data_IF_915918921629
#
_entry.id   IF_915918921629
#
_cell.length_a   1.000
_cell.length_b   1.000
_cell.length_c   1.000
_cell.angle_alpha   90.00
_cell.angle_beta   90.00
_cell.angle_gamma   90.00
#
_symmetry.space_group_name_H-M   'P 1'
#
loop_
_entity.id
_entity.type
_entity.pdbx_description
1 polymer ?
#
# COMPACT_ATOMS: atom_id res chain seq x y z
N UNK A 1 1.46 3.00 60.76
CA UNK A 1 2.97 3.75 59.76
C UNK A 1 2.73 2.95 58.32
N UNK A 2 2.37 1.26 58.49
CA UNK A 2 2.43 0.56 57.05
C UNK A 2 0.99 1.75 56.52
N UNK A 3 0.44 1.73 56.49
CA UNK A 3 -0.96 2.35 55.89
C UNK A 3 -0.64 3.80 55.93
N UNK A 4 0.27 4.35 56.34
CA UNK A 4 0.55 5.81 55.54
C UNK A 4 1.79 5.48 54.91
N UNK A 5 2.51 4.77 54.70
CA UNK A 5 3.40 4.70 53.93
C UNK A 5 2.57 4.18 52.73
N UNK A 6 1.74 3.47 52.51
CA UNK A 6 1.39 2.71 51.41
C UNK A 6 0.22 4.19 50.62
N UNK A 7 -0.39 4.95 51.65
CA UNK A 7 -0.51 6.55 51.26
C UNK A 7 0.26 6.81 50.43
N UNK A 8 1.10 7.00 51.02
CA UNK A 8 2.43 7.92 50.12
C UNK A 8 2.93 7.42 48.99
N UNK A 9 2.76 6.38 49.17
CA UNK A 9 4.04 5.39 47.72
C UNK A 9 2.65 5.33 46.58
N UNK A 10 0.96 5.39 46.96
CA UNK A 10 0.17 5.43 45.80
C UNK A 10 -0.29 7.10 45.34
N UNK A 11 -0.17 7.92 46.20
CA UNK A 11 -0.11 9.22 45.67
C UNK A 11 1.28 9.69 44.87
N UNK A 12 2.70 8.78 45.36
CA UNK A 12 3.47 9.42 44.48
C UNK A 12 3.62 8.62 42.97
N UNK A 13 3.14 7.34 43.47
CA UNK A 13 2.51 6.31 42.10
C UNK A 13 1.47 6.91 40.97
N UNK A 14 0.38 7.91 41.24
CA UNK A 14 -0.60 8.13 40.45
C UNK A 14 0.32 9.69 39.84
N UNK A 15 0.97 10.47 40.86
CA UNK A 15 1.16 11.48 40.53
C UNK A 15 2.76 11.41 39.00
N UNK A 16 3.34 10.07 39.12
CA UNK A 16 4.43 9.66 38.38
C UNK A 16 3.70 8.81 37.19
N UNK A 17 2.57 8.50 36.90
CA UNK A 17 1.75 7.74 36.04
C UNK A 17 1.12 8.64 35.53
N UNK A 18 0.85 10.09 35.93
CA UNK A 18 -0.12 11.47 35.19
C UNK A 18 1.28 11.74 34.72
N UNK A 19 2.22 12.00 35.65
CA UNK A 19 3.26 13.18 34.79
C UNK A 19 3.73 12.32 33.39
N UNK A 20 3.96 11.05 33.72
CA UNK A 20 4.36 9.98 32.10
C UNK A 20 3.35 9.81 31.45
N UNK A 21 2.05 9.63 31.89
CA UNK A 21 0.92 10.25 30.36
C UNK A 21 0.95 11.67 29.78
N UNK A 22 1.22 11.97 30.93
CA UNK A 22 0.93 14.05 30.59
C UNK A 22 1.98 14.23 29.49
N UNK A 23 3.62 13.66 29.67
CA UNK A 23 4.84 13.80 28.88
C UNK A 23 4.62 12.91 27.83
N UNK A 24 4.14 12.00 27.92
CA UNK A 24 3.84 10.83 26.56
C UNK A 24 2.98 11.49 25.44
N UNK A 25 1.97 12.07 26.12
CA UNK A 25 0.91 12.88 25.50
C UNK A 25 1.22 13.71 24.91
N UNK A 26 1.71 14.53 25.65
CA UNK A 26 2.62 15.68 24.75
C UNK A 26 3.49 15.69 24.04
N UNK A 27 4.09 14.80 24.38
CA UNK A 27 5.70 14.26 23.48
C UNK A 27 5.09 14.12 22.14
N UNK A 28 4.11 13.21 21.83
CA UNK A 28 3.16 12.79 21.24
C UNK A 28 2.78 13.80 20.23
N UNK A 29 1.58 14.54 21.39
CA UNK A 29 0.81 15.87 20.57
C UNK A 29 1.80 16.60 20.01
N UNK A 30 3.27 16.99 20.36
CA UNK A 30 4.43 18.16 20.04
C UNK A 30 4.92 17.31 18.98
N UNK A 31 5.30 15.94 18.87
CA UNK A 31 5.93 15.41 17.84
C UNK A 31 4.73 15.54 16.82
N UNK A 32 3.33 15.42 16.84
CA UNK A 32 2.40 15.33 15.75
C UNK A 32 2.39 16.87 15.13
N UNK A 33 2.25 17.33 16.21
CA UNK A 33 2.24 19.00 15.65
C UNK A 33 3.00 19.67 15.33
N UNK A 34 4.47 19.42 15.83
CA UNK A 34 5.54 20.01 15.00
C UNK A 34 5.82 18.59 13.63
N UNK A 35 5.04 17.83 13.23
CA UNK A 35 5.18 17.19 11.97
C UNK A 35 4.37 17.66 11.51
N UNK A 36 2.86 17.96 12.02
CA UNK A 36 2.08 18.11 11.14
C UNK A 36 1.93 20.07 10.69
N UNK A 37 3.04 20.91 11.61
CA UNK A 37 3.18 22.12 11.06
C UNK A 37 4.69 21.91 10.42
N UNK A 38 5.15 21.16 10.32
CA UNK A 38 6.35 20.90 9.17
C UNK A 38 5.93 20.41 7.99
N UNK A 39 5.04 19.40 8.09
CA UNK A 39 4.29 19.98 6.63
C UNK A 39 3.13 20.63 6.18
N UNK A 40 2.52 21.17 7.36
CA UNK A 40 1.81 22.37 7.03
C UNK A 40 3.13 23.38 6.14
N UNK A 41 3.83 23.64 6.59
CA UNK A 41 4.73 24.59 6.38
C UNK A 41 5.82 24.14 4.71
N UNK A 42 5.74 22.99 4.39
CA UNK A 42 6.65 22.60 3.69
C UNK A 42 5.21 22.50 2.32
N UNK A 43 4.13 21.94 2.86
CA UNK A 43 3.09 21.91 1.78
C UNK A 43 2.86 23.98 1.41
N UNK A 44 2.38 23.82 2.39
CA UNK A 44 2.37 25.86 2.29
C UNK A 44 3.34 26.09 1.45
N UNK A 45 4.85 26.18 1.63
CA UNK A 45 5.99 26.49 0.37
C UNK A 45 5.88 25.89 -0.59
N UNK A 46 5.29 24.40 -0.87
CA UNK A 46 5.07 23.84 -2.34
C UNK A 46 3.45 24.34 -2.97
N UNK A 47 2.39 24.96 -2.20
CA UNK A 47 1.55 25.42 -2.64
C UNK A 47 1.57 26.91 -3.22
N UNK A 48 2.48 27.92 -3.24
CA UNK A 48 2.23 29.14 -3.53
C UNK A 48 2.74 29.38 -5.10
N UNK A 49 3.46 28.15 -5.68
CA UNK A 49 3.97 27.92 -6.75
C UNK A 49 3.14 27.74 -8.07
N UNK A 50 2.50 28.80 -8.91
CA UNK A 50 1.70 28.26 -9.68
C UNK A 50 2.43 27.28 -11.10
N UNK A 51 1.42 26.00 -11.02
CA UNK A 51 2.22 25.15 -11.64
C UNK A 51 1.67 24.87 -12.84
N UNK A 52 2.30 24.50 -14.28
CA UNK A 52 1.16 24.36 -15.34
C UNK A 52 1.71 22.84 -15.38
N UNK A 53 1.20 21.97 -15.46
CA UNK A 53 0.68 20.68 -16.56
C UNK A 53 -0.45 19.95 -17.33
N UNK A 54 -0.12 19.08 -17.81
CA UNK A 54 -1.05 17.84 -18.53
C UNK A 54 -2.46 17.85 -17.90
N UNK A 55 -3.46 17.55 -17.64
CA UNK A 55 -4.24 16.94 -17.23
C UNK A 55 -4.40 15.70 -17.00
N UNK A 56 -3.89 14.46 -17.83
CA UNK A 56 -3.90 13.35 -18.02
C UNK A 56 -2.46 13.06 -18.77
N UNK A 57 -1.85 11.48 -18.20
CA UNK A 57 -0.98 11.25 -18.66
C UNK A 57 -0.60 10.50 -20.25
N UNK A 58 -2.00 10.51 -20.40
CA UNK A 58 -2.06 9.82 -21.77
C UNK A 58 -4.05 10.63 -21.99
N UNK A 59 -3.61 10.81 -23.46
CA UNK A 59 -4.79 10.87 -23.78
C UNK A 59 -5.16 10.19 -25.06
N UNK A 60 -6.56 9.40 -25.44
CA UNK A 60 -6.58 8.40 -26.47
C UNK A 60 -7.80 9.17 -27.16
N UNK A 61 -7.96 9.07 -28.70
CA UNK A 61 -8.60 9.76 -29.55
C UNK A 61 -8.88 8.65 -31.06
N UNK A 62 -9.74 9.09 -31.44
CA UNK A 62 -10.14 8.29 -32.70
C UNK A 62 -9.48 9.00 -34.03
N UNK A 63 -9.24 8.21 -34.84
CA UNK A 63 -9.17 8.63 -36.14
C UNK A 63 -9.60 9.43 -36.57
N UNK A 64 -10.91 8.76 -36.60
CA UNK A 64 -12.18 9.88 -36.87
C UNK A 64 -11.91 11.19 -36.00
N UNK A 65 -12.01 11.64 -35.46
CA UNK A 65 -12.10 12.41 -34.57
C UNK A 65 -11.80 13.80 -35.08
N UNK A 66 -10.71 13.58 -35.79
CA UNK A 66 -10.47 15.09 -36.73
C UNK A 66 -9.72 15.81 -35.96
N UNK A 67 -9.74 16.39 -34.16
CA UNK A 67 -8.56 17.24 -33.58
C UNK A 67 -8.78 16.52 -32.45
N UNK A 68 -7.38 16.02 -31.44
CA UNK A 68 -7.14 15.67 -30.53
C UNK A 68 -7.12 17.22 -29.53
N UNK A 69 -7.91 16.95 -28.42
CA UNK A 69 -7.90 17.94 -28.07
C UNK A 69 -7.32 17.83 -26.24
N UNK A 70 -6.31 18.21 -26.28
CA UNK A 70 -4.98 17.79 -25.13
C UNK A 70 -5.23 18.71 -24.09
N UNK A 71 -6.08 18.54 -23.03
CA UNK A 71 -6.04 19.97 -21.82
C UNK A 71 -4.61 19.73 -21.12
N UNK A 72 -4.14 21.06 -20.84
CA UNK A 72 -3.40 21.58 -19.70
C UNK A 72 -4.21 22.13 -18.68
N UNK A 73 -3.68 21.97 -17.53
CA UNK A 73 -3.99 22.38 -16.08
C UNK A 73 -3.10 23.46 -15.58
N UNK A 74 -3.81 24.48 -15.36
CA UNK A 74 -2.83 25.21 -14.21
C UNK A 74 -3.16 25.28 -12.88
N UNK A 75 -2.30 24.33 -12.39
CA UNK A 75 -2.33 24.04 -10.37
C UNK A 75 -1.66 24.88 -9.52
N UNK A 76 -2.17 25.03 -8.18
CA UNK A 76 -1.72 25.67 -7.47
C UNK A 76 -1.51 27.67 -7.75
N UNK A 77 -2.69 27.75 -8.34
CA UNK A 77 -3.38 29.40 -8.02
C UNK A 77 -3.54 29.83 -9.45
N UNK A 78 -4.47 31.05 -9.39
CA UNK A 78 -5.17 31.73 -10.68
C UNK A 78 -5.03 33.03 -11.22
N UNK A 79 -4.15 33.71 -9.87
CA UNK A 79 -4.03 34.82 -10.14
C UNK A 79 -2.71 34.97 -10.90
N UNK A 80 -3.07 36.30 -11.53
CA UNK A 80 -1.82 36.95 -12.63
C UNK A 80 -2.00 35.89 -13.80
N UNK A 81 -1.03 36.44 -15.00
CA UNK A 81 -0.83 35.72 -16.29
C UNK A 81 0.26 34.65 -16.23
N UNK A 82 -0.18 33.58 -16.96
CA UNK A 82 1.20 32.56 -16.54
C UNK A 82 0.84 32.26 -18.06
N UNK A 83 1.81 31.71 -18.80
CA UNK A 83 2.13 31.09 -20.11
C UNK A 83 3.12 29.75 -19.99
N UNK A 84 2.84 28.53 -21.01
CA UNK A 84 3.72 27.94 -20.96
C UNK A 84 4.02 27.34 -22.81
N UNK A 85 5.02 26.96 -22.91
CA UNK A 85 5.10 26.53 -24.28
C UNK A 85 5.18 25.11 -24.43
N UNK A 86 4.98 24.55 -25.37
CA UNK A 86 4.57 23.14 -26.05
C UNK A 86 4.44 23.11 -26.93
N UNK A 87 5.16 21.56 -27.46
CA UNK A 87 5.59 20.86 -28.95
C UNK A 87 5.09 19.67 -29.05
N UNK A 88 4.62 18.86 -29.81
CA UNK A 88 4.67 17.77 -30.49
C UNK A 88 6.03 17.21 -30.78
N UNK A 89 5.97 15.44 -30.59
CA UNK A 89 7.23 14.98 -31.34
C UNK A 89 7.33 13.41 -31.36
N UNK A 90 7.27 13.04 -32.54
CA UNK A 90 7.24 11.70 -32.82
C UNK A 90 7.98 10.86 -32.42
N UNK A 91 7.79 9.52 -31.66
CA UNK A 91 8.66 8.65 -31.26
C UNK A 91 9.08 7.86 -31.96
N UNK A 92 9.93 6.75 -31.77
CA UNK A 92 10.72 5.95 -32.49
C UNK A 92 10.27 4.55 -31.54
N UNK A 93 9.87 3.91 -33.24
CA UNK A 93 9.11 2.58 -32.97
C UNK A 93 8.08 1.81 -33.92
N UNK A 94 7.92 0.67 -33.80
CA UNK A 94 6.89 0.32 -34.75
C UNK A 94 5.12 0.55 -34.79
N UNK A 95 4.81 1.57 -33.49
CA UNK A 95 3.96 2.06 -33.23
C UNK A 95 4.05 3.23 -33.05
N UNK A 96 4.95 4.39 -33.41
CA UNK A 96 5.40 5.94 -33.54
C UNK A 96 4.09 6.18 -35.36
N UNK A 97 3.25 7.38 -34.07
CA UNK A 97 2.46 8.28 -35.29
C UNK A 97 3.94 9.46 -35.48
N UNK A 98 3.83 9.63 -37.00
CA UNK A 98 4.34 10.08 -37.60
C UNK A 98 3.87 11.78 -37.90
N UNK A 99 4.92 13.06 -37.44
CA UNK A 99 3.95 14.04 -37.89
C UNK A 99 3.98 14.09 -39.25
N UNK A 100 2.67 14.69 -40.01
CA UNK A 100 2.61 15.03 -41.72
C UNK A 100 1.80 13.68 -42.27
N UNK A 101 1.70 12.81 -41.17
CA UNK A 101 1.16 11.23 -42.19
C UNK A 101 -0.14 11.28 -41.31
N UNK A 102 0.41 10.83 -39.94
CA UNK A 102 -0.54 10.42 -38.82
C UNK A 102 -1.56 11.64 -38.02
N UNK A 103 -0.73 13.06 -38.00
CA UNK A 103 -1.42 13.93 -37.32
C UNK A 103 -0.58 15.30 -37.84
N UNK A 104 -0.86 16.83 -37.41
CA UNK A 104 -0.62 17.45 -37.87
C UNK A 104 0.56 17.83 -36.79
N UNK A 105 2.03 18.43 -36.92
CA UNK A 105 3.04 18.67 -35.98
C UNK A 105 2.97 20.06 -35.50
N UNK A 106 3.01 20.00 -34.31
CA UNK A 106 2.58 21.84 -33.75
C UNK A 106 3.77 22.09 -32.84
N UNK A 107 3.80 23.69 -32.77
CA UNK A 107 4.47 24.37 -31.49
C UNK A 107 3.83 25.09 -31.35
N UNK A 108 3.92 26.18 -30.30
CA UNK A 108 3.22 27.01 -29.83
C UNK A 108 2.84 27.52 -28.03
N UNK A 109 2.28 28.25 -27.64
CA UNK A 109 2.42 29.66 -26.21
C UNK A 109 0.65 29.35 -25.99
N UNK A 110 0.81 28.92 -24.74
CA UNK A 110 -0.64 28.46 -24.08
C UNK A 110 -0.52 29.36 -22.86
N UNK A 111 -1.22 30.50 -23.04
CA UNK A 111 -1.56 31.52 -22.40
C UNK A 111 -2.82 31.64 -21.60
N UNK A 112 -2.78 31.57 -20.39
CA UNK A 112 -3.81 31.37 -19.13
C UNK A 112 -3.42 33.23 -18.44
N UNK A 113 -4.88 33.12 -18.81
CA UNK A 113 -5.67 34.97 -18.18
C UNK A 113 -5.62 34.32 -16.91
N UNK A 114 -6.05 35.77 -16.18
CA UNK A 114 -6.21 35.45 -14.47
C UNK A 114 -7.94 34.58 -14.86
N UNK A 115 -7.91 33.96 -13.54
CA UNK A 115 -8.89 33.02 -13.47
C UNK A 115 -9.00 31.90 -14.28
N UNK A 116 -8.07 31.65 -15.56
CA UNK A 116 -8.43 30.72 -16.34
C UNK A 116 -7.91 29.46 -15.64
N UNK A 117 -7.95 28.34 -15.55
CA UNK A 117 -7.28 27.15 -14.98
C UNK A 117 -7.25 26.10 -15.89
N UNK A 118 -7.55 25.72 -16.74
CA UNK A 118 -8.04 25.10 -17.89
C UNK A 118 -7.80 25.57 -19.39
N UNK A 119 -7.13 24.94 -20.24
CA UNK A 119 -6.44 25.23 -21.96
C UNK A 119 -6.25 23.95 -22.12
N UNK A 120 -6.81 24.32 -23.62
CA UNK A 120 -6.88 23.09 -24.68
C UNK A 120 -6.03 23.38 -25.68
N UNK A 121 -4.69 22.52 -25.99
CA UNK A 121 -4.27 22.47 -27.29
C UNK A 121 -4.86 21.88 -28.14
N UNK A 122 -4.94 22.15 -29.16
CA UNK A 122 -5.54 21.55 -30.35
C UNK A 122 -4.86 20.90 -31.55
N UNK A 123 -4.05 19.96 -31.79
CA UNK A 123 -4.01 18.82 -32.58
C UNK A 123 -4.49 18.21 -33.63
N UNK A 124 -4.43 18.30 -34.77
CA UNK A 124 -5.18 18.00 -35.94
C UNK A 124 -4.49 16.51 -36.46
N UNK A 125 -5.96 16.00 -36.17
CA UNK A 125 -5.13 14.39 -36.58
C UNK A 125 -6.45 14.26 -38.08
N UNK A 126 -5.08 13.41 -39.05
CA UNK A 126 -5.07 12.85 -40.30
C UNK A 126 -6.15 11.75 -40.43
N UNK A 127 -6.93 11.42 -41.11
CA UNK A 127 -8.11 10.30 -41.02
C UNK A 127 -7.71 10.00 -42.72
N UNK A 128 -6.99 8.80 -42.35
CA UNK A 128 -7.04 7.88 -43.62
C UNK A 128 -7.73 6.75 -43.72
N UNK A 129 -8.13 6.06 -44.88
CA UNK A 129 -8.80 5.00 -45.04
C UNK A 129 -8.26 3.32 -45.01
N UNK A 130 -6.95 3.36 -44.23
CA UNK A 130 -6.15 2.25 -44.67
C UNK A 130 -6.07 1.89 -43.42
N UNK A 131 -6.37 0.28 -42.70
CA UNK A 131 -5.94 -0.24 -41.28
C UNK A 131 -4.54 0.16 -41.11
N UNK A 132 -4.54 0.76 -39.60
CA UNK A 132 -3.05 1.06 -39.49
C UNK A 132 -3.65 0.46 -37.95
N UNK A 133 -2.35 0.42 -37.23
CA UNK A 133 -2.19 -0.27 -35.97
C UNK A 133 -2.18 0.86 -34.70
N UNK A 134 -2.83 0.81 -33.74
CA UNK A 134 -2.67 1.87 -32.81
C UNK A 134 -0.88 2.49 -32.89
N UNK A 135 -1.44 4.05 -33.27
CA UNK A 135 -0.14 4.74 -32.93
C UNK A 135 0.45 5.45 -31.76
N UNK A 136 0.69 6.25 -31.80
CA UNK A 136 1.45 7.38 -30.33
C UNK A 136 2.47 8.07 -30.95
N UNK A 137 2.32 9.17 -30.37
CA UNK A 137 2.72 10.91 -30.67
C UNK A 137 3.13 11.32 -29.01
N UNK A 138 3.86 11.91 -28.55
CA UNK A 138 4.11 12.34 -27.61
C UNK A 138 4.00 14.42 -27.64
N UNK A 139 3.33 14.91 -26.58
CA UNK A 139 3.42 16.00 -26.71
C UNK A 139 4.11 16.83 -25.10
N UNK A 140 5.29 17.90 -25.28
CA UNK A 140 5.56 18.03 -24.14
C UNK A 140 5.50 19.43 -24.13
N UNK A 141 5.62 19.87 -22.78
CA UNK A 141 5.67 21.46 -22.30
C UNK A 141 7.39 21.99 -22.35
N UNK A 142 7.58 22.64 -22.85
CA UNK A 142 8.97 23.38 -22.87
C UNK A 142 9.59 24.02 -21.97
N UNK A 143 8.65 25.31 -21.98
CA UNK A 143 9.34 26.45 -20.95
C UNK A 143 7.91 27.17 -20.51
N UNK A 144 8.03 27.79 -19.19
CA UNK A 144 7.17 28.79 -18.48
C UNK A 144 7.17 30.44 -18.58
N UNK A 145 6.66 31.27 -18.08
CA UNK A 145 6.56 32.42 -17.94
C UNK A 145 6.58 32.44 -16.62
N UNK A 146 7.78 33.66 -16.23
CA UNK A 146 8.19 34.54 -14.95
C UNK A 146 6.81 34.61 -14.13
N UNK A 147 6.84 33.54 -12.70
CA UNK A 147 5.97 33.70 -11.82
C UNK A 147 5.08 31.91 -11.84
N UNK A 148 5.62 31.18 -12.93
CA UNK A 148 5.49 29.69 -12.88
C UNK A 148 5.68 28.74 -13.44
N UNK A 149 5.87 27.42 -12.98
CA UNK A 149 6.99 26.32 -12.91
C UNK A 149 6.14 25.40 -14.01
N UNK A 150 6.88 24.66 -14.43
CA UNK A 150 6.51 23.21 -14.82
C UNK A 150 6.13 22.36 -13.70
N UNK A 151 5.18 21.81 -14.08
CA UNK A 151 4.11 20.91 -13.02
C UNK A 151 4.99 19.34 -13.64
N UNK A 152 4.02 18.34 -12.65
CA UNK A 152 5.16 17.50 -12.55
C UNK A 152 4.35 16.47 -13.83
N UNK A 153 3.44 16.33 -14.39
CA UNK A 153 3.58 16.22 -15.61
C UNK A 153 3.18 16.97 -16.90
N UNK A 154 5.00 17.01 -17.68
CA UNK A 154 5.66 18.01 -18.52
C UNK A 154 5.59 17.11 -19.56
N UNK A 155 5.14 15.85 -20.07
CA UNK A 155 5.18 15.20 -21.11
C UNK A 155 3.38 14.53 -21.16
N UNK A 156 2.89 14.09 -22.12
CA UNK A 156 1.32 13.09 -22.51
C UNK A 156 2.18 12.40 -23.39
N UNK A 157 1.35 11.55 -23.58
CA UNK A 157 1.11 10.65 -24.46
C UNK A 157 -0.28 10.77 -25.51
N UNK A 158 0.06 10.80 -26.80
CA UNK A 158 -1.87 10.75 -27.52
C UNK A 158 -1.64 9.24 -27.91
N UNK A 159 -2.68 9.07 -27.73
CA UNK A 159 -2.91 7.71 -28.84
C UNK A 159 -3.66 7.97 -29.91
N UNK A 160 -3.82 7.56 -31.03
CA UNK A 160 -4.39 7.37 -32.30
C UNK A 160 -5.19 6.03 -32.00
N UNK A 161 -6.54 5.81 -32.16
CA UNK A 161 -6.93 4.54 -32.54
C UNK A 161 -7.32 4.72 -33.88
N UNK A 162 -7.24 3.59 -34.60
CA UNK A 162 -7.71 2.70 -35.96
C UNK A 162 -9.10 2.83 -35.24
N UNK A 163 -10.07 2.88 -36.09
CA UNK A 163 -11.43 2.46 -36.14
C UNK A 163 -12.39 2.02 -37.23
N UNK A 164 -11.29 1.43 -38.19
CA UNK A 164 -11.65 0.62 -39.21
C UNK A 164 -12.51 -0.56 -39.18
N UNK A 165 -13.19 -0.68 -38.79
CA UNK A 165 -13.90 -1.82 -38.46
C UNK A 165 -13.55 -3.02 -38.47
N UNK A 166 -12.99 -3.64 -39.80
CA UNK A 166 -12.97 -5.38 -40.03
C UNK A 166 -12.00 -6.19 -38.99
N UNK A 167 -10.69 -5.17 -38.74
CA UNK A 167 -9.97 -6.44 -38.08
C UNK A 167 -9.94 -5.85 -36.77
N UNK A 168 -10.57 -4.89 -36.47
CA UNK A 168 -10.65 -5.03 -35.14
C UNK A 168 -11.05 -5.66 -34.06
N UNK A 169 -12.28 -6.35 -34.71
CA UNK A 169 -13.07 -7.03 -34.05
C UNK A 169 -12.15 -8.63 -34.21
N UNK A 170 -11.67 -9.42 -35.34
CA UNK A 170 -10.88 -10.41 -35.37
C UNK A 170 -9.50 -9.96 -34.55
N UNK A 171 -9.07 -8.90 -34.13
CA UNK A 171 -7.99 -8.88 -32.88
C UNK A 171 -8.71 -8.86 -31.73
N UNK A 172 -9.66 -8.58 -31.05
CA UNK A 172 -10.70 -8.37 -29.90
C UNK A 172 -10.79 -9.71 -29.94
N UNK A 173 -11.31 -10.55 -30.28
CA UNK A 173 -12.04 -12.55 -29.97
C UNK A 173 -10.43 -12.93 -30.07
N UNK A 174 -8.91 -12.96 -30.91
CA UNK A 174 -7.92 -13.41 -30.24
C UNK A 174 -7.60 -13.15 -29.12
N UNK A 175 -7.54 -11.79 -28.96
CA UNK A 175 -7.01 -11.34 -27.34
C UNK A 175 -7.80 -11.48 -25.96
N UNK A 176 -9.38 -11.86 -25.89
CA UNK A 176 -9.96 -12.10 -25.21
C UNK A 176 -9.73 -13.79 -25.27
N UNK A 177 -9.60 -14.85 -26.76
CA UNK A 177 -9.46 -15.90 -26.32
C UNK A 177 -7.93 -15.99 -25.45
N UNK A 178 -7.09 -15.28 -25.83
CA UNK A 178 -5.64 -15.52 -25.19
C UNK A 178 -6.04 -15.36 -23.39
N UNK A 179 -5.88 -13.97 -23.69
CA UNK A 179 -6.42 -13.82 -21.50
C UNK A 179 -7.66 -14.74 -21.17
N UNK A 180 -8.60 -15.07 -21.93
CA UNK A 180 -9.23 -16.07 -21.09
C UNK A 180 -8.29 -17.53 -20.76
N UNK A 181 -7.32 -17.90 -21.94
CA UNK A 181 -6.15 -18.88 -21.46
C UNK A 181 -5.43 -18.99 -20.76
N UNK A 182 -4.71 -17.34 -20.49
CA UNK A 182 -3.91 -16.69 -19.70
C UNK A 182 -4.49 -16.74 -17.94
N UNK A 183 -5.62 -16.73 -17.77
CA UNK A 183 -6.68 -16.54 -16.52
C UNK A 183 -6.97 -17.89 -16.45
N UNK A 184 -6.96 -19.04 -17.21
CA UNK A 184 -7.11 -20.12 -17.62
C UNK A 184 -5.43 -21.34 -16.75
N UNK A 185 -4.61 -20.58 -17.27
CA UNK A 185 -3.50 -21.02 -17.16
C UNK A 185 -3.04 -20.93 -15.80
N UNK A 186 -3.41 -19.73 -15.02
CA UNK A 186 -2.49 -19.15 -13.89
C UNK A 186 -3.33 -19.82 -13.14
N UNK A 187 -4.47 -20.73 -12.99
CA UNK A 187 -5.12 -22.00 -12.25
C UNK A 187 -4.82 -22.69 -12.36
N UNK A 188 -3.72 -23.62 -13.57
CA UNK A 188 -3.47 -24.71 -13.97
C UNK A 188 -1.96 -25.31 -13.80
N UNK A 189 -1.27 -24.45 -12.64
CA UNK A 189 0.06 -24.35 -11.86
C UNK A 189 0.31 -26.04 -11.68
N UNK A 190 0.69 -26.92 -11.80
CA UNK A 190 1.10 -28.21 -11.50
C UNK A 190 1.65 -28.04 -10.66
N UNK A 191 2.31 -29.20 -9.83
CA UNK A 191 2.37 -29.35 -8.09
C UNK A 191 3.68 -29.24 -8.39
N UNK A 192 4.20 -29.41 -8.93
CA UNK A 192 5.64 -29.76 -9.97
C UNK A 192 6.28 -28.05 -9.91
N UNK A 193 5.34 -27.14 -10.91
CA UNK A 193 5.25 -25.79 -10.88
C UNK A 193 5.32 -24.80 -9.87
N UNK A 194 4.78 -25.20 -8.81
CA UNK A 194 5.17 -24.46 -7.46
C UNK A 194 6.17 -24.11 -7.01
N UNK A 195 6.95 -25.54 -6.79
CA UNK A 195 8.29 -25.36 -6.19
C UNK A 195 9.59 -24.54 -7.39
N UNK A 196 9.10 -24.83 -8.87
CA UNK A 196 10.02 -24.32 -9.81
C UNK A 196 9.69 -22.77 -9.77
N UNK A 197 7.97 -21.90 -9.54
CA UNK A 197 8.20 -20.80 -8.94
C UNK A 197 8.86 -20.18 -7.70
N UNK A 198 8.49 -21.46 -6.86
CA UNK A 198 9.31 -21.28 -5.46
C UNK A 198 10.80 -20.87 -5.56
N UNK A 199 11.87 -21.63 -6.73
CA UNK A 199 12.72 -21.93 -6.95
C UNK A 199 13.58 -20.68 -7.66
N UNK A 200 12.33 -20.03 -8.06
CA UNK A 200 13.17 -19.15 -9.23
C UNK A 200 12.53 -17.47 -8.94
N UNK A 201 13.73 -16.59 -9.16
CA UNK A 201 12.96 -14.67 -8.77
C UNK A 201 12.33 -14.98 -10.03
N UNK A 202 11.01 -13.92 -9.51
CA UNK A 202 10.37 -13.66 -10.67
C UNK A 202 9.71 -15.32 -11.12
N UNK A 203 9.18 -15.79 -10.94
CA UNK A 203 9.02 -17.30 -11.83
C UNK A 203 10.06 -17.89 -12.39
N UNK A 204 11.17 -17.62 -12.89
CA UNK A 204 12.14 -17.66 -14.20
C UNK A 204 11.96 -16.15 -15.32
N UNK A 205 11.55 -15.29 -14.72
CA UNK A 205 11.68 -14.14 -15.61
C UNK A 205 12.97 -13.09 -15.04
N UNK A 206 14.00 -13.87 -15.33
CA UNK A 206 14.98 -13.01 -14.94
C UNK A 206 15.96 -11.92 -15.76
N UNK A 207 15.38 -12.03 -17.14
CA UNK A 207 15.89 -10.24 -17.57
C UNK A 207 14.80 -9.56 -17.38
N UNK A 208 13.40 -9.59 -16.62
CA UNK A 208 12.80 -8.30 -15.67
C UNK A 208 13.05 -7.70 -14.24
N UNK A 209 14.09 -9.05 -13.59
CA UNK A 209 13.88 -8.96 -12.50
C UNK A 209 15.16 -7.82 -11.93
N UNK A 210 14.82 -6.94 -10.86
CA UNK A 210 15.50 -6.16 -10.29
C UNK A 210 16.24 -6.72 -8.91
N UNK A 211 16.97 -5.54 -8.48
CA UNK A 211 18.12 -5.92 -7.50
C UNK A 211 17.01 -6.24 -6.08
N UNK A 212 15.71 -5.49 -6.41
CA UNK A 212 15.00 -5.62 -5.27
C UNK A 212 13.85 -6.81 -5.54
N UNK A 213 13.95 -7.62 -6.19
CA UNK A 213 12.87 -8.85 -6.50
C UNK A 213 14.28 -9.97 -6.06
N UNK A 214 15.51 -9.90 -6.44
CA UNK A 214 16.12 -10.87 -5.79
C UNK A 214 16.32 -10.68 -4.10
N UNK A 215 16.30 -9.23 -4.20
CA UNK A 215 16.19 -9.55 -2.06
C UNK A 215 15.23 -9.77 -1.65
N UNK A 216 14.22 -9.45 -2.11
CA UNK A 216 12.42 -10.56 -2.12
C UNK A 216 12.61 -11.59 -2.12
N UNK A 217 13.19 -11.91 -3.08
CA UNK A 217 12.70 -13.91 -3.38
C UNK A 217 14.12 -14.65 -2.24
N UNK A 218 14.99 -14.03 -2.24
CA UNK A 218 15.56 -14.40 -1.17
C UNK A 218 15.54 -14.48 0.54
N UNK A 219 14.75 -13.32 0.64
CA UNK A 219 13.86 -12.61 1.97
C UNK A 219 12.53 -14.10 1.80
N UNK A 220 11.92 -14.62 1.28
CA UNK A 220 10.45 -15.34 1.09
C UNK A 220 10.68 -16.43 0.45
N UNK A 221 12.68 -17.40 0.33
CA UNK A 221 12.72 -18.51 -0.19
C UNK A 221 11.44 -19.24 0.91
N UNK A 222 12.36 -19.31 2.03
CA UNK A 222 12.22 -20.83 3.15
C UNK A 222 10.54 -20.32 2.70
N UNK A 223 9.34 -19.02 3.11
CA UNK A 223 8.29 -19.60 2.95
C UNK A 223 7.73 -20.15 1.40
N UNK A 224 8.37 -19.70 0.09
CA UNK A 224 7.89 -19.82 -0.52
C UNK A 224 7.84 -21.76 -0.89
N UNK A 225 9.24 -22.22 -0.50
CA UNK A 225 8.99 -23.88 -0.46
C UNK A 225 8.02 -24.36 0.50
N UNK A 226 8.37 -23.40 1.88
CA UNK A 226 7.17 -24.44 3.05
C UNK A 226 5.43 -24.59 1.68
N UNK A 227 5.17 -23.25 1.58
CA UNK A 227 4.07 -23.05 0.91
C UNK A 227 4.03 -23.84 -0.01
N UNK A 228 4.90 -24.33 -0.85
CA UNK A 228 4.58 -25.03 -2.41
C UNK A 228 4.19 -26.58 -1.93
N UNK A 229 4.22 -26.74 -0.64
CA UNK A 229 3.82 -28.13 -0.37
C UNK A 229 2.57 -28.23 -0.03
N UNK A 230 1.83 -26.85 0.00
CA UNK A 230 0.41 -26.83 0.23
C UNK A 230 0.03 -27.28 -1.60
N UNK A 231 -1.13 -28.87 -1.92
CA UNK A 231 -1.32 -28.96 -2.77
C UNK A 231 -2.65 -28.06 -3.48
N UNK A 232 -2.35 -27.68 -5.02
CA UNK A 232 -3.12 -26.95 -5.94
C UNK A 232 -4.28 -26.59 -5.74
N UNK A 233 -5.18 -25.49 -5.50
CA UNK A 233 -5.99 -24.99 -5.12
C UNK A 233 -7.61 -26.12 -6.16
N UNK A 234 -6.83 -26.48 -7.31
CA UNK A 234 -7.88 -26.97 -8.09
C UNK A 234 -8.06 -28.22 -8.00
N UNK A 235 -7.60 -29.07 -7.23
CA UNK A 235 -7.65 -30.77 -6.62
C UNK A 235 -8.79 -30.77 -5.49
N UNK A 236 -9.95 -31.10 -5.99
CA UNK A 236 -11.25 -31.18 -5.10
C UNK A 236 -11.91 -29.65 -4.89
N UNK A 237 -11.46 -28.92 -6.20
CA UNK A 237 -12.16 -27.53 -5.83
C UNK A 237 -12.02 -26.73 -5.10
N UNK A 238 -10.92 -27.05 -4.29
CA UNK A 238 -9.90 -25.92 -3.34
C UNK A 238 -9.90 -26.64 -1.64
N UNK A 239 -10.94 -27.36 -1.43
CA UNK A 239 -11.16 -28.36 -0.20
C UNK A 239 -9.84 -28.71 0.33
N UNK A 240 -9.17 -29.67 -0.48
CA UNK A 240 -8.04 -30.46 -0.14
C UNK A 240 -7.07 -29.25 -0.15
N UNK A 241 -6.52 -28.04 -0.85
CA UNK A 241 -6.28 -27.13 -0.24
C UNK A 241 -5.92 -26.02 0.93
N UNK A 242 -7.11 -25.66 1.18
CA UNK A 242 -8.08 -25.46 2.26
C UNK A 242 -7.25 -26.65 3.67
N UNK A 243 -7.62 -27.84 3.35
CA UNK A 243 -7.64 -28.37 5.01
C UNK A 243 -6.27 -28.76 4.99
N UNK A 244 -5.26 -28.60 4.15
CA UNK A 244 -3.62 -29.03 4.27
C UNK A 244 -3.22 -27.35 4.68
N UNK A 245 -3.57 -26.71 3.95
CA UNK A 245 -2.82 -25.09 4.16
C UNK A 245 -3.36 -24.92 6.04
N UNK A 246 -4.73 -25.03 6.21
CA UNK A 246 -4.90 -24.97 7.61
C UNK A 246 -4.20 -25.78 8.57
N UNK A 247 -3.74 -26.57 8.18
CA UNK A 247 -3.17 -28.00 9.17
C UNK A 247 -1.51 -27.47 9.55
N UNK A 248 -1.07 -27.38 8.13
CA UNK A 248 0.40 -26.43 7.70
C UNK A 248 0.36 -25.16 8.79
N UNK A 249 -0.53 -24.10 8.28
CA UNK A 249 -0.26 -23.36 9.66
C UNK A 249 0.05 -23.32 10.77
N UNK A 250 -1.13 -24.29 11.16
CA UNK A 250 -0.84 -25.01 12.48
C UNK A 250 0.20 -25.35 13.49
N UNK A 251 0.90 -26.05 12.36
CA UNK A 251 2.36 -26.66 12.92
C UNK A 251 3.63 -25.90 12.67
N UNK A 252 3.72 -24.74 11.38
CA UNK A 252 4.21 -24.12 11.55
C UNK A 252 4.21 -22.77 12.74
N UNK A 253 3.12 -21.97 12.89
CA UNK A 253 3.34 -21.37 13.85
C UNK A 253 3.81 -22.10 15.03
N UNK A 254 3.44 -23.38 15.66
CA UNK A 254 3.58 -24.23 16.65
C UNK A 254 5.15 -23.98 16.82
N UNK A 255 5.60 -24.61 15.61
CA UNK A 255 7.12 -24.74 15.36
C UNK A 255 8.17 -23.29 15.52
N UNK A 256 7.25 -22.19 15.23
CA UNK A 256 7.84 -20.87 15.18
C UNK A 256 7.85 -20.45 16.68
N UNK A 257 6.81 -20.84 17.36
CA UNK A 257 6.68 -20.41 18.76
C UNK A 257 7.22 -20.74 19.24
N UNK A 258 7.68 -22.31 19.61
CA UNK A 258 8.85 -23.01 20.07
C UNK A 258 10.26 -22.79 19.99
N UNK A 259 10.49 -22.45 18.91
CA UNK A 259 11.74 -21.68 18.84
C UNK A 259 12.06 -20.14 18.76
N UNK A 260 11.20 -19.61 18.77
CA UNK A 260 10.85 -17.98 19.46
C UNK A 260 10.77 -17.83 20.73
N UNK A 261 10.73 -18.86 21.60
CA UNK A 261 10.19 -19.49 22.74
C UNK A 261 12.09 -19.54 23.65
N UNK A 262 12.32 -20.52 22.67
CA UNK A 262 13.98 -21.32 22.90
C UNK A 262 14.60 -19.45 22.98
N UNK A 263 14.83 -18.78 21.49
CA UNK A 263 15.74 -17.71 21.27
C UNK A 263 15.75 -17.01 22.52
N UNK A 264 14.58 -16.79 22.30
CA UNK A 264 14.01 -15.34 23.39
C UNK A 264 14.61 -16.03 25.23
N UNK A 265 14.46 -17.14 25.16
CA UNK A 265 15.00 -17.91 26.74
C UNK A 265 16.53 -17.15 26.28
N UNK A 266 17.14 -17.60 25.64
CA UNK A 266 18.95 -17.88 25.88
C UNK A 266 19.55 -16.44 25.25
N UNK A 267 18.54 -15.27 24.72
CA UNK A 267 18.85 -13.69 24.92
C UNK A 267 18.17 -12.96 26.23
N UNK A 268 17.67 -13.89 26.97
CA UNK A 268 17.09 -12.74 28.49
C UNK A 268 15.98 -12.72 27.93
N UNK A 269 15.18 -12.50 26.91
CA UNK A 269 13.58 -11.59 26.67
C UNK A 269 12.42 -12.32 27.31
N UNK A 270 11.81 -11.51 27.80
CA UNK A 270 10.52 -11.92 29.18
C UNK A 270 9.45 -12.86 27.61
N UNK A 271 8.73 -13.66 28.10
CA UNK A 271 7.74 -14.24 27.09
C UNK A 271 7.24 -13.36 26.47
N UNK A 272 6.47 -12.48 27.11
CA UNK A 272 5.26 -11.22 26.50
C UNK A 272 6.28 -10.77 25.34
N UNK A 273 7.61 -10.32 25.76
CA UNK A 273 8.33 -9.83 24.28
C UNK A 273 8.91 -10.06 23.43
N UNK A 274 9.23 -11.34 23.70
CA UNK A 274 9.54 -12.48 22.56
C UNK A 274 7.98 -12.57 21.75
N UNK A 275 7.08 -12.81 22.31
CA UNK A 275 6.07 -13.10 21.17
C UNK A 275 5.18 -11.70 20.71
N UNK A 276 5.13 -10.33 21.08
CA UNK A 276 5.05 -9.21 20.20
C UNK A 276 5.84 -8.86 19.33
N UNK A 277 7.18 -9.36 19.86
CA UNK A 277 8.38 -9.33 18.19
C UNK A 277 8.29 -10.31 17.35
N UNK A 278 9.56 -11.60 18.22
CA UNK A 278 9.62 -12.66 16.93
C UNK A 278 8.61 -13.39 16.36
N UNK A 279 7.55 -13.52 17.48
CA UNK A 279 6.39 -14.81 17.11
C UNK A 279 5.60 -13.67 16.37
N UNK A 280 4.54 -12.36 16.01
CA UNK A 280 3.93 -11.67 15.67
C UNK A 280 4.97 -11.32 14.59
N UNK A 281 6.17 -10.97 14.13
CA UNK A 281 6.52 -10.52 13.46
C UNK A 281 6.94 -11.89 12.16
N UNK A 282 6.98 -12.80 12.68
CA UNK A 282 7.33 -14.31 12.35
C UNK A 282 5.87 -14.54 11.57
N UNK A 283 4.76 -14.48 12.43
CA UNK A 283 3.68 -14.81 12.09
C UNK A 283 2.79 -13.67 10.64
N UNK A 284 3.31 -12.66 10.87
CA UNK A 284 2.79 -10.99 10.25
C UNK A 284 4.00 -10.98 9.08
N UNK A 285 5.14 -11.43 8.64
CA UNK A 285 5.50 -11.25 7.42
C UNK A 285 5.05 -11.81 6.53
N UNK A 286 4.70 -12.68 6.11
CA UNK A 286 3.65 -13.55 5.02
C UNK A 286 2.90 -12.65 4.41
N UNK A 287 1.50 -12.50 5.80
CA UNK A 287 0.38 -11.51 5.41
C UNK A 287 1.04 -10.00 5.14
N UNK A 288 2.01 -9.68 5.09
CA UNK A 288 2.36 -8.10 4.79
C UNK A 288 2.65 -8.69 3.16
N UNK A 289 3.53 -9.85 2.88
CA UNK A 289 3.69 -10.09 1.66
C UNK A 289 2.53 -10.01 0.73
N UNK A 290 1.79 -11.36 1.12
CA UNK A 290 0.32 -11.78 0.13
C UNK A 290 -0.72 -10.29 0.00
N UNK A 291 -0.71 -9.49 1.13
CA UNK A 291 -1.44 -8.31 0.83
C UNK A 291 -0.96 -6.94 0.36
N UNK A 292 0.38 -6.84 0.32
CA UNK A 292 1.56 -5.78 -0.67
C UNK A 292 1.38 -6.63 -1.92
N UNK A 293 1.71 -8.07 -2.56
CA UNK A 293 1.22 -8.67 -4.08
C UNK A 293 -0.41 -8.42 -4.17
N UNK A 294 -1.30 -8.47 -3.28
CA UNK A 294 -2.71 -8.32 -3.71
C UNK A 294 -2.80 -6.58 -4.00
N UNK A 295 -2.22 -5.83 -3.57
CA UNK A 295 -2.74 -4.34 -3.74
C UNK A 295 -1.92 -3.63 -4.90
N UNK A 296 -0.81 -4.71 -5.57
CA UNK A 296 -0.25 -4.49 -6.83
C UNK A 296 -0.65 -4.92 -7.59
N UNK A 297 -1.65 -5.65 -7.56
CA UNK A 297 -2.07 -6.61 -9.12
C UNK A 297 -3.78 -6.51 -8.83
N UNK A 298 -4.27 -5.40 -8.18
CA UNK A 298 -5.21 -4.86 -8.21
C UNK A 298 -5.63 -3.30 -8.06
N UNK A 299 -6.86 -2.75 -8.77
CA UNK A 299 -7.20 -1.56 -8.88
C UNK A 299 -7.31 -0.83 -7.65
N UNK A 300 -8.52 -1.88 -6.59
CA UNK A 300 -8.61 -1.19 -5.84
C UNK A 300 -8.23 -1.88 -4.79
N UNK A 301 -7.56 -2.52 -4.40
CA UNK A 301 -6.40 -2.97 -3.50
C UNK A 301 -7.63 -3.48 -2.38
N UNK A 302 -8.78 -3.73 -2.77
CA UNK A 302 -10.00 -4.47 -1.79
C UNK A 302 -9.41 -5.60 -1.40
N UNK A 303 -8.79 -6.86 -2.10
CA UNK A 303 -8.53 -8.25 -1.69
C UNK A 303 -6.99 -8.01 -0.66
N UNK A 304 -6.24 -6.82 -0.10
CA UNK A 304 -5.20 -6.81 0.88
C UNK A 304 -6.22 -6.35 1.91
N UNK A 305 -7.08 -5.59 2.06
CA UNK A 305 -8.26 -5.18 2.95
C UNK A 305 -8.50 -6.47 3.30
N UNK A 306 -9.30 -6.91 2.62
CA UNK A 306 -9.92 -8.46 2.78
C UNK A 306 -9.15 -9.78 3.75
N UNK A 307 -7.86 -9.34 3.35
CA UNK A 307 -6.76 -10.25 3.53
C UNK A 307 -6.32 -9.78 5.41
N UNK A 308 -6.21 -8.59 5.58
CA UNK A 308 -5.71 -7.75 6.89
C UNK A 308 -6.60 -8.05 7.68
N UNK A 309 -7.98 -7.87 7.28
CA UNK A 309 -8.91 -8.25 8.38
C UNK A 309 -9.48 -9.32 8.53
N UNK A 310 -9.17 -10.32 7.09
CA UNK A 310 -9.44 -12.22 7.77
C UNK A 310 -8.75 -12.19 8.04
N UNK A 311 -7.30 -12.13 8.21
CA UNK A 311 -6.44 -12.98 9.15
C UNK A 311 -6.30 -11.95 10.94
N UNK A 312 -6.69 -10.99 11.23
CA UNK A 312 -6.76 -10.70 12.43
C UNK A 312 -8.20 -11.11 13.05
N UNK A 313 -9.31 -11.32 12.23
CA UNK A 313 -10.35 -11.97 12.65
C UNK A 313 -10.32 -13.61 12.93
N UNK A 314 -9.57 -14.08 12.79
CA UNK A 314 -9.35 -15.71 12.23
C UNK A 314 -8.33 -15.73 13.33
N UNK A 315 -7.30 -15.02 14.10
CA UNK A 315 -6.61 -14.62 15.31
C UNK A 315 -7.45 -14.33 16.56
N UNK A 316 -8.21 -13.87 16.28
CA UNK A 316 -9.12 -13.32 17.53
C UNK A 316 -9.83 -14.12 18.13
N UNK A 317 -11.12 -15.03 17.21
CA UNK A 317 -11.93 -15.48 17.09
C UNK A 317 -11.65 -17.03 17.44
N UNK A 318 -10.86 -17.35 16.07
CA UNK A 318 -10.20 -18.80 16.02
C UNK A 318 -8.97 -19.20 16.71
N UNK A 319 -8.35 -18.31 17.40
CA UNK A 319 -7.06 -18.28 18.03
C UNK A 319 -7.14 -18.26 19.58
N UNK A 320 -8.01 -17.31 19.43
CA UNK A 320 -8.14 -16.70 21.77
C UNK A 320 -9.55 -17.35 22.16
N UNK A 321 -10.67 -17.05 20.97
CA UNK A 321 -12.09 -17.22 21.03
C UNK A 321 -12.24 -18.66 21.39
N UNK A 322 -12.16 -19.29 20.45
CA UNK A 322 -12.17 -21.10 20.30
C UNK A 322 -11.76 -21.95 21.50
N UNK A 323 -10.41 -21.72 21.79
CA UNK A 323 -9.44 -22.19 22.96
C UNK A 323 -10.13 -22.08 24.23
N UNK A 324 -10.30 -20.95 24.31
CA UNK A 324 -11.12 -20.23 25.63
C UNK A 324 -12.36 -20.46 26.05
N UNK A 325 -13.40 -20.56 24.68
CA UNK A 325 -14.75 -22.05 24.71
C UNK A 325 -14.55 -23.60 24.94
N UNK A 326 -13.43 -23.49 24.27
CA UNK A 326 -13.47 -24.93 24.82
C UNK A 326 -13.31 -25.52 26.51
N UNK A 327 -11.98 -24.78 27.08
CA UNK A 327 -11.38 -24.78 27.79
C UNK A 327 -12.43 -24.52 29.02
N UNK A 328 -13.58 -23.20 28.84
CA UNK A 328 -14.74 -23.15 29.97
C UNK A 328 -15.86 -23.90 29.72
N UNK A 329 -16.11 -24.51 29.00
CA UNK A 329 -16.85 -25.81 28.55
C UNK A 329 -16.37 -26.75 29.44
N UNK A 330 -14.96 -27.55 29.39
CA UNK A 330 -14.39 -28.20 29.76
C UNK A 330 -14.26 -28.26 31.56
N UNK A 331 -13.93 -27.51 31.84
CA UNK A 331 -14.15 -26.70 33.57
C UNK A 331 -15.14 -26.66 34.44
N UNK A 332 -16.52 -26.36 33.54
CA UNK A 332 -17.75 -26.09 33.66
C UNK A 332 -18.03 -27.71 33.41
N UNK A 333 -17.44 -28.22 33.49
CA UNK A 333 -18.01 -29.91 33.25
C UNK A 333 -17.34 -30.45 34.65
N UNK A 334 -16.36 -30.27 34.98
CA UNK A 334 -15.38 -30.55 36.19
C UNK A 334 -16.30 -29.94 37.65
N UNK A 335 -17.14 -29.11 37.12
CA UNK A 335 -17.56 -28.22 38.51
C UNK A 335 -16.73 -27.37 38.94
N UNK A 336 -16.08 -27.08 38.36
CA UNK A 336 -15.06 -25.64 37.97
C UNK A 336 -15.16 -24.98 37.73
N UNK A 337 -14.63 -23.41 37.61
CA UNK A 337 -14.54 -21.99 37.04
C UNK A 337 -13.18 -21.81 36.24
N UNK A 338 -13.05 -21.39 35.32
CA UNK A 338 -11.35 -21.22 34.50
C UNK A 338 -11.52 -19.50 34.41
N UNK A 339 -10.65 -19.47 34.92
CA UNK A 339 -10.23 -17.99 35.16
C UNK A 339 -8.50 -17.73 34.25
N UNK A 340 -9.16 -16.70 33.86
CA UNK A 340 -7.96 -15.88 33.28
C UNK A 340 -7.35 -14.91 33.50
N UNK A 341 -6.30 -15.20 34.08
CA UNK A 341 -5.01 -14.24 35.05
C UNK A 341 -5.48 -12.68 33.14
N UNK A 342 -5.24 -11.63 33.51
CA UNK A 342 -5.40 -10.63 32.43
C UNK A 342 -3.86 -9.96 32.43
N UNK A 343 -3.37 -10.11 33.44
CA UNK A 343 -1.53 -9.79 32.94
C UNK A 343 -1.59 -8.19 32.66
N UNK A 344 -0.77 -8.37 31.75
CA UNK A 344 0.04 -6.97 30.87
C UNK A 344 -1.28 -6.90 29.91
N UNK A 345 -2.22 -7.60 29.47
CA UNK A 345 -3.17 -7.39 28.42
C UNK A 345 -3.92 -5.69 28.21
N UNK A 346 -4.41 -5.74 29.32
CA UNK A 346 -5.10 -4.65 29.38
C UNK A 346 -4.06 -3.09 28.83
N UNK A 347 -3.12 -3.42 29.33
CA UNK A 347 -2.52 -1.82 28.66
C UNK A 347 -1.71 -2.36 27.39
N UNK A 348 -1.37 -3.32 26.56
CA UNK A 348 -1.24 -3.76 25.84
C UNK A 348 -2.55 -3.29 24.50
N UNK A 349 -3.47 -3.76 24.69
CA UNK A 349 -4.42 -3.53 24.64
C UNK A 349 -5.13 -1.99 23.92
N UNK A 350 -4.84 -1.01 24.91
CA UNK A 350 -5.23 0.34 24.98
C UNK A 350 -4.04 0.54 24.11
N UNK A 351 -2.72 0.62 24.43
CA UNK A 351 -1.80 1.23 23.22
C UNK A 351 -1.89 0.45 21.99
N UNK A 352 -2.32 -0.63 21.74
CA UNK A 352 -2.58 -0.83 20.52
C UNK A 352 -4.26 0.08 19.75
N UNK A 353 -5.57 -0.02 20.73
CA UNK A 353 -6.56 0.58 20.42
C UNK A 353 -5.85 2.26 19.99
N UNK A 354 -5.21 2.82 20.22
CA UNK A 354 -4.87 4.07 20.26
C UNK A 354 -4.10 4.03 18.94
N UNK A 355 -3.34 3.35 18.74
CA UNK A 355 -2.51 3.14 17.52
C UNK A 355 -3.31 3.15 16.53
N UNK A 356 -4.47 1.96 16.79
CA UNK A 356 -5.28 1.49 15.67
C UNK A 356 -6.09 2.47 14.70
N UNK A 357 -6.71 3.43 16.05
CA UNK A 357 -7.85 4.61 15.78
C UNK A 357 -6.50 5.70 15.15
N UNK A 358 -5.02 6.03 15.32
CA UNK A 358 -4.45 6.88 14.69
C UNK A 358 -4.03 6.55 13.48
N UNK A 359 -3.76 5.28 13.36
CA UNK A 359 -3.96 4.75 11.79
C UNK A 359 -5.16 4.68 10.94
N UNK A 360 -5.90 4.58 11.18
CA UNK A 360 -7.45 4.68 10.50
C UNK A 360 -7.74 6.09 10.13
N UNK A 361 -7.62 6.95 11.31
CA UNK A 361 -7.13 8.54 11.01
C UNK A 361 -7.01 8.64 9.98
N UNK A 362 -5.31 8.40 10.14
CA UNK A 362 -4.78 8.82 8.93
C UNK A 362 -5.18 8.40 7.74
N UNK A 363 -5.44 7.37 7.30
CA UNK A 363 -5.70 6.88 6.19
C UNK A 363 -7.05 7.28 5.55
N UNK A 364 -8.23 7.88 6.87
CA UNK A 364 -8.96 8.74 6.00
C UNK A 364 -9.07 10.19 5.89
N UNK A 365 -7.90 10.63 6.69
CA UNK A 365 -7.48 11.92 6.17
C UNK A 365 -6.68 11.92 4.72
N UNK A 366 -5.60 10.81 4.43
CA UNK A 366 -5.26 10.83 3.66
C UNK A 366 -6.16 10.41 2.36
N UNK A 367 -7.65 10.08 2.40
CA UNK A 367 -8.65 9.51 1.26
C UNK A 367 -9.28 11.03 0.90
N UNK A 368 -9.63 12.41 2.15
CA UNK A 368 -10.52 13.22 2.35
C UNK A 368 -9.78 14.26 1.88
N UNK A 369 -8.05 14.60 1.99
CA UNK A 369 -7.13 15.81 1.50
C UNK A 369 -6.53 15.92 0.74
N UNK A 370 -6.84 16.72 -0.59
CA UNK A 370 -6.57 16.91 -1.92
C UNK A 370 -4.94 16.89 -2.00
N UNK A 371 -4.11 18.01 -0.55
CA UNK A 371 -2.82 17.54 -0.61
C UNK A 371 -1.60 16.25 -0.30
N UNK A 372 -2.51 15.33 0.01
CA UNK A 372 -2.22 14.02 0.52
C UNK A 372 -2.49 13.22 -0.74
N UNK A 373 -3.13 13.75 -1.63
CA UNK A 373 -3.34 12.80 -2.90
C UNK A 373 -4.32 12.14 -3.32
N UNK A 374 -5.71 12.44 -2.43
CA UNK A 374 -6.56 11.43 -2.56
C UNK A 374 -6.64 10.22 -2.28
N UNK A 375 -6.09 9.72 -1.93
CA UNK A 375 -5.28 8.14 -2.31
C UNK A 375 -5.60 6.94 -0.64
N UNK A 376 -6.05 6.51 -0.33
CA UNK A 376 -5.78 5.52 0.93
C UNK A 376 -4.58 4.90 1.51
N UNK A 377 -4.01 3.94 -0.40
CA UNK A 377 -2.77 3.72 -0.67
C UNK A 377 -2.23 4.47 -1.83
N UNK A 378 -0.69 4.31 -2.13
CA UNK A 378 0.19 5.10 -2.98
C UNK A 378 -0.37 6.10 -2.75
N UNK A 379 -0.77 6.96 -3.63
CA UNK A 379 -0.48 8.40 -3.99
C UNK A 379 0.84 9.38 -4.46
N UNK A 380 1.29 10.26 -3.95
CA UNK A 380 2.38 11.31 -4.65
C UNK A 380 3.36 10.64 -3.15
N UNK A 381 4.50 10.51 -3.97
CA UNK A 381 5.74 9.74 -3.31
C UNK A 381 6.19 10.74 -2.01
N UNK A 382 5.94 11.95 -1.61
CA UNK A 382 6.28 12.71 -0.44
C UNK A 382 5.25 11.70 0.81
N UNK A 383 3.85 12.27 0.68
CA UNK A 383 2.82 11.73 1.22
C UNK A 383 2.90 10.81 1.63
N UNK A 384 2.91 9.73 0.52
CA UNK A 384 3.22 7.68 0.79
C UNK A 384 4.26 8.03 1.52
N UNK A 385 5.45 8.44 1.48
CA UNK A 385 6.61 8.04 2.36
C UNK A 385 6.08 8.46 4.21
N UNK A 386 6.09 9.55 4.06
CA UNK A 386 5.68 10.41 5.39
C UNK A 386 4.87 9.14 6.07
N UNK A 387 3.71 9.01 5.33
CA UNK A 387 2.90 8.27 5.92
C UNK A 387 2.90 7.14 6.68
N UNK A 388 4.25 6.20 5.37
CA UNK A 388 4.57 5.05 5.75
C UNK A 388 5.21 5.08 6.63
N UNK A 389 6.33 5.91 7.25
CA UNK A 389 7.45 6.17 8.22
C UNK A 389 6.46 6.99 9.60
N UNK A 390 5.34 7.08 9.80
CA UNK A 390 4.70 7.38 10.64
C UNK A 390 3.78 5.83 11.22
N UNK A 391 3.37 5.17 10.11
CA UNK A 391 2.84 3.54 10.89
C UNK A 391 4.17 3.19 11.19
N UNK A 392 5.48 2.62 10.78
CA UNK A 392 6.63 2.07 11.39
C UNK A 392 6.77 2.94 12.47
N UNK A 393 6.64 4.11 13.12
CA UNK A 393 6.84 4.69 14.32
C UNK A 393 5.72 3.88 15.12
N UNK A 394 4.42 3.72 14.77
CA UNK A 394 3.08 3.79 15.64
C UNK A 394 3.60 2.08 16.02
N UNK A 395 3.77 0.98 14.95
CA UNK A 395 4.37 0.03 15.46
C UNK A 395 5.41 -0.37 16.18
N UNK A 396 6.73 0.50 16.29
CA UNK A 396 8.02 0.67 17.03
C UNK A 396 7.16 1.07 18.71
N UNK A 397 6.35 1.85 18.65
CA UNK A 397 5.76 2.85 19.51
C UNK A 397 5.32 1.97 20.44
N UNK A 398 3.95 0.88 19.92
CA UNK A 398 3.56 -0.26 20.50
C UNK A 398 4.67 -1.36 20.99
N UNK A 399 5.43 -1.54 20.38
CA UNK A 399 6.29 -2.94 21.05
C UNK A 399 7.48 -1.91 22.11
N UNK A 400 7.57 -1.28 21.94
CA UNK A 400 8.39 -0.34 22.89
C UNK A 400 7.66 -0.68 24.29
N UNK A 401 7.05 0.42 24.45
CA UNK A 401 5.96 0.70 25.62
C UNK A 401 5.48 -0.89 25.96
N UNK A 402 4.83 -1.53 25.28
CA UNK A 402 4.22 -2.66 25.35
C UNK A 402 5.98 -3.53 26.32
N UNK A 403 7.20 -3.20 25.78
CA UNK A 403 7.83 -4.14 26.30
C UNK A 403 8.20 -3.75 27.60
N UNK A 404 8.21 -2.27 27.72
CA UNK A 404 8.79 -1.42 28.99
C UNK A 404 7.84 -1.70 30.19
N UNK A 405 7.14 -1.83 29.94
CA UNK A 405 5.48 -2.52 30.82
C UNK A 405 6.13 -3.80 31.07
N UNK A 406 6.52 -4.43 30.11
CA UNK A 406 6.60 -6.32 30.45
C UNK A 406 7.72 -5.93 31.43
N UNK A 407 8.55 -5.10 31.23
CA UNK A 407 10.41 -5.65 32.40
C UNK A 407 9.17 -4.40 33.69
N UNK A 408 8.19 -4.14 34.21
CA UNK A 408 7.99 -3.39 35.16
C UNK A 408 8.54 -1.72 35.24
N UNK A 409 9.08 -1.33 34.26
CA UNK A 409 9.57 -0.35 33.79
C UNK A 409 8.71 1.10 34.02
N UNK A 410 7.72 0.80 33.14
CA UNK A 410 6.25 1.51 33.40
C UNK A 410 5.22 0.37 33.97
N UNK A 411 4.93 1.15 35.36
CA UNK A 411 3.84 0.78 36.14
C UNK A 411 2.60 1.49 36.25
N UNK A 412 1.68 0.99 35.78
CA UNK A 412 0.27 1.30 35.23
C UNK A 412 -0.34 0.28 36.19
N UNK A 413 -1.31 0.81 37.21
CA UNK A 413 -2.03 0.19 37.62
C UNK A 413 -3.53 0.50 36.79
N UNK A 414 -4.01 -0.08 35.99
CA UNK A 414 -5.20 -0.21 35.15
C UNK A 414 -6.13 -1.54 36.16
#
# INVERSE_FOLDING_TARGET
MKLFLAAVIGVVVVVVVVVVVVVVVVVVVVVVVVVVVVVIAVVVVAVVIVAVAFSKPSFVFKESAGKALVEVKRLNGCSGKASVNWQTKDRDGDRAAVAGKDYIGGSGVLAFEHGELVKTIEIEIIDDQEYEKDEHFDVILTGCSDGSKLGTLKRTVVTILNDDEFKGVVSRIVNLTNANLDQISVAHSSWGQQFTDAMNVNGGDIEGATKVDYLMHFLTFGWKVIFAIVPPAQIWGGWLSFFISLAMIGLLTAIIGDLASIFGCLIGLKPTVTAITFVALGTSLPDLFASKTAAQQEEHADNSIGNVTGSNSVNVFLGLGLPWTIAAVYWTAKDTTFEVPAGNLSFGVIVYTVCAITTITLLLVRRGVPSLGKSELGGPSVPKVVCGVILMFLWFFYVILSSLQAYDIIKVSI
#
